data_IF_942772799958
#
_entry.id   IF_942772799958
#
_cell.length_a   1.000
_cell.length_b   1.000
_cell.length_c   1.000
_cell.angle_alpha   90.00
_cell.angle_beta   90.00
_cell.angle_gamma   90.00
#
_symmetry.space_group_name_H-M   'P 1'
#
loop_
_entity.id
_entity.type
_entity.pdbx_description
1 polymer ?
#
# COMPACT_ATOMS: atom_id res chain seq x y z
N UNK A 1 12.68 19.84 -10.84
CA UNK A 1 12.60 19.30 -11.43
C UNK A 1 13.59 17.77 -10.82
N UNK A 2 13.55 16.45 -11.70
CA UNK A 2 13.79 15.61 -11.17
C UNK A 2 15.13 15.24 -11.33
N UNK A 3 16.00 14.38 -10.40
CA UNK A 3 17.60 14.28 -11.32
C UNK A 3 17.13 12.67 -12.09
N UNK A 4 17.92 12.84 -13.23
CA UNK A 4 17.41 12.10 -14.37
C UNK A 4 18.74 10.55 -13.59
N UNK A 5 19.15 11.06 -12.88
CA UNK A 5 20.06 9.85 -12.38
C UNK A 5 20.02 8.92 -11.39
N UNK A 6 18.30 9.18 -10.68
CA UNK A 6 17.91 8.79 -9.79
C UNK A 6 16.77 8.02 -10.79
N UNK A 7 16.19 6.92 -10.15
CA UNK A 7 14.73 6.28 -10.77
C UNK A 7 14.46 5.41 -9.78
N UNK A 8 13.14 5.36 -8.97
CA UNK A 8 12.11 5.00 -8.37
C UNK A 8 12.31 3.44 -8.11
N UNK A 9 12.58 2.71 -7.07
CA UNK A 9 13.02 1.03 -7.49
C UNK A 9 11.36 0.53 -6.81
N UNK A 10 11.80 0.64 -5.36
CA UNK A 10 10.77 -0.39 -4.84
C UNK A 10 10.67 0.41 -3.47
N UNK A 11 9.34 0.39 -2.93
CA UNK A 11 8.84 0.52 -1.28
C UNK A 11 9.18 -0.94 -0.81
N UNK A 12 9.53 -0.78 0.34
CA UNK A 12 10.28 -1.73 1.14
C UNK A 12 8.81 -2.16 2.59
N UNK A 13 8.61 -3.25 2.60
CA UNK A 13 7.57 -3.27 3.36
C UNK A 13 7.98 -4.65 4.82
N UNK A 14 8.27 -4.46 5.93
CA UNK A 14 8.15 -5.64 7.06
C UNK A 14 6.73 -5.89 7.25
N UNK A 15 6.48 -7.47 7.10
CA UNK A 15 5.26 -8.04 7.36
C UNK A 15 5.40 -9.08 8.26
N UNK A 16 4.33 -9.17 9.57
CA UNK A 16 4.32 -10.30 10.37
C UNK A 16 3.94 -11.68 9.12
N UNK A 17 3.12 -11.27 8.13
CA UNK A 17 2.82 -12.09 7.70
C UNK A 17 2.93 -12.41 6.15
N UNK A 18 3.78 -12.19 5.79
CA UNK A 18 4.29 -11.55 4.55
C UNK A 18 3.53 -12.25 3.12
N UNK A 19 3.48 -13.53 3.43
CA UNK A 19 2.75 -14.18 2.33
C UNK A 19 1.28 -13.93 1.94
N UNK A 20 0.59 -13.86 3.57
CA UNK A 20 -0.78 -13.13 3.04
C UNK A 20 -0.81 -11.93 2.94
N UNK A 21 0.01 -10.86 3.19
CA UNK A 21 0.30 -9.47 2.66
C UNK A 21 -0.04 -9.25 1.58
N UNK A 22 1.17 -10.01 0.44
CA UNK A 22 1.45 -10.16 -0.77
C UNK A 22 -0.21 -10.31 -1.59
N UNK A 23 -0.09 -11.42 -0.79
CA UNK A 23 -2.22 -11.91 -1.56
C UNK A 23 -2.67 -11.34 -1.64
N UNK A 24 -2.85 -10.28 -0.31
CA UNK A 24 -3.96 -8.97 0.03
C UNK A 24 -3.74 -8.04 -1.43
N UNK A 25 -2.39 -7.93 -1.88
CA UNK A 25 -2.32 -6.87 -2.90
C UNK A 25 -2.60 -7.47 -4.13
N UNK A 26 -2.50 -9.17 -4.31
CA UNK A 26 -2.89 -9.88 -5.61
C UNK A 26 -4.49 -9.72 -5.96
N UNK A 27 -5.31 -9.86 -4.32
CA UNK A 27 -6.82 -10.45 -4.23
C UNK A 27 -7.29 -8.50 -4.73
N UNK A 28 -6.86 -7.63 -3.60
CA UNK A 28 -7.18 -6.24 -3.77
C UNK A 28 -6.83 -5.66 -4.82
N UNK A 29 -6.07 -5.22 -5.34
CA UNK A 29 -5.20 -4.52 -6.45
C UNK A 29 -5.16 -5.45 -7.66
N UNK A 30 -4.84 -6.14 -8.06
CA UNK A 30 -4.53 -6.83 -8.80
C UNK A 30 -3.21 -6.85 -9.29
N UNK A 31 -2.50 -6.89 -8.03
CA UNK A 31 -1.06 -6.82 -8.17
C UNK A 31 -0.34 -8.60 -8.86
N UNK A 32 0.63 -8.70 -9.40
CA UNK A 32 1.73 -9.79 -9.83
C UNK A 32 2.97 -10.07 -8.39
N UNK A 33 2.92 -11.21 -8.18
CA UNK A 33 4.15 -11.82 -7.78
C UNK A 33 4.84 -12.20 -8.17
N UNK A 34 5.97 -11.37 -8.53
CA UNK A 34 7.22 -11.24 -9.52
C UNK A 34 8.20 -12.50 -9.00
N UNK A 35 8.49 -12.42 -7.45
CA UNK A 35 9.14 -13.34 -6.96
C UNK A 35 9.07 -13.87 -5.72
N UNK A 36 9.24 -15.01 -5.42
CA UNK A 36 8.88 -15.28 -4.19
C UNK A 36 9.89 -16.37 -3.33
N UNK A 37 10.69 -15.66 -2.96
CA UNK A 37 11.88 -16.44 -1.77
C UNK A 37 12.28 -16.00 -0.39
N UNK A 38 13.67 -16.70 -0.43
CA UNK A 38 14.10 -16.44 1.19
C UNK A 38 15.13 -15.88 1.24
N UNK A 39 15.28 -14.71 1.76
CA UNK A 39 16.98 -13.99 1.74
C UNK A 39 17.15 -13.43 3.72
N UNK A 40 18.21 -14.10 3.91
CA UNK A 40 18.68 -13.91 5.43
C UNK A 40 17.89 -14.16 6.72
N UNK A 41 17.06 -15.84 5.91
CA UNK A 41 16.50 -16.46 7.05
C UNK A 41 15.13 -15.92 6.50
N UNK A 42 14.21 -15.19 6.31
CA UNK A 42 13.29 -14.86 6.41
C UNK A 42 12.58 -14.70 4.95
N UNK A 43 11.33 -14.98 4.67
CA UNK A 43 10.89 -14.80 3.03
C UNK A 43 10.57 -13.44 3.09
N UNK A 44 10.97 -13.21 1.46
CA UNK A 44 10.78 -12.00 0.56
C UNK A 44 10.46 -12.11 -0.23
N UNK A 45 9.28 -11.24 -1.20
CA UNK A 45 8.31 -11.56 -1.93
C UNK A 45 8.18 -9.77 -2.66
N UNK A 46 8.44 -10.18 -3.94
CA UNK A 46 8.37 -9.08 -4.53
C UNK A 46 7.04 -9.39 -5.22
N UNK A 47 6.64 -8.20 -5.02
CA UNK A 47 4.99 -7.80 -5.53
C UNK A 47 5.32 -6.34 -6.89
N UNK A 48 4.70 -6.66 -7.47
CA UNK A 48 4.63 -5.67 -8.44
C UNK A 48 2.93 -4.97 -8.78
N UNK A 49 3.24 -3.60 -8.95
CA UNK A 49 1.87 -3.23 -9.11
C UNK A 49 2.30 -1.75 -9.65
N UNK A 50 1.51 -1.43 -10.37
CA UNK A 50 1.44 -0.10 -11.18
C UNK A 50 2.71 0.68 -11.81
N UNK A 51 3.80 -0.19 -11.90
CA UNK A 51 5.25 -0.40 -12.40
C UNK A 51 6.15 0.02 -11.05
N UNK A 52 5.60 -0.36 -10.11
CA UNK A 52 6.09 -0.36 -9.27
C UNK A 52 6.60 -1.79 -8.40
N UNK A 53 7.75 -2.30 -7.98
CA UNK A 53 7.73 -2.72 -6.77
C UNK A 53 7.54 -2.74 -5.69
N UNK A 54 6.49 -3.69 -4.81
CA UNK A 54 6.48 -3.89 -3.20
C UNK A 54 7.05 -5.10 -2.82
N UNK A 55 8.21 -4.01 -2.11
CA UNK A 55 9.36 -5.40 -1.39
C UNK A 55 8.48 -6.17 -0.20
N UNK A 56 8.00 -7.39 0.33
CA UNK A 56 7.17 -7.34 1.23
C UNK A 56 8.36 -8.48 2.22
N UNK A 57 9.08 -8.69 3.12
CA UNK A 57 9.84 -9.22 3.65
C UNK A 57 9.29 -9.46 5.30
N UNK A 58 9.19 -10.67 5.75
CA UNK A 58 8.67 -11.51 7.19
C UNK A 58 10.48 -10.92 8.33
N UNK A 59 9.98 -11.10 9.35
CA UNK A 59 10.82 -11.66 10.26
C UNK A 59 12.05 -11.87 10.11
N UNK A 60 13.32 -11.81 9.99
CA UNK A 60 14.40 -12.16 9.91
C UNK A 60 14.66 -12.58 11.39
N UNK A 61 15.66 -14.07 11.77
CA UNK A 61 15.80 -14.37 13.19
C UNK A 61 16.74 -13.36 13.81
N UNK A 62 16.05 -13.30 15.17
CA UNK A 62 16.73 -12.56 15.82
C UNK A 62 16.05 -10.99 16.03
N UNK A 63 15.29 -10.61 14.91
CA UNK A 63 14.68 -9.47 15.44
C UNK A 63 13.61 -9.62 15.80
N UNK A 64 13.41 -8.15 16.11
CA UNK A 64 12.09 -8.05 17.47
C UNK A 64 11.41 -6.49 16.39
N UNK A 65 10.82 -6.49 15.55
CA UNK A 65 10.22 -5.23 15.15
C UNK A 65 9.16 -4.82 16.16
N UNK A 66 9.18 -3.67 15.91
CA UNK A 66 8.37 -2.73 16.64
C UNK A 66 6.75 -2.96 16.23
N UNK A 67 5.72 -2.98 17.00
CA UNK A 67 4.43 -3.00 16.64
C UNK A 67 4.06 -1.96 15.77
N UNK A 68 2.80 -2.32 14.42
CA UNK A 68 2.74 -1.14 13.67
C UNK A 68 1.77 -0.42 14.55
N UNK A 69 1.77 1.14 13.53
CA UNK A 69 0.94 1.83 13.76
C UNK A 69 -0.69 1.73 13.68
N UNK A 70 -1.84 2.03 13.89
CA UNK A 70 -2.76 2.23 14.10
C UNK A 70 -3.65 3.01 12.69
N UNK A 71 -4.09 2.57 12.12
CA UNK A 71 -4.48 3.21 10.63
C UNK A 71 -6.23 3.03 11.55
N UNK A 72 -6.25 5.03 11.65
CA UNK A 72 -8.14 4.95 11.96
C UNK A 72 -8.49 5.85 11.15
N UNK A 73 -9.97 6.08 11.14
CA UNK A 73 -10.75 6.94 9.54
C UNK A 73 -10.21 8.58 10.13
N UNK A 74 -9.97 9.44 9.47
CA UNK A 74 -9.62 10.63 9.64
C UNK A 74 -10.28 11.65 8.45
N UNK A 75 -10.57 12.47 9.01
CA UNK A 75 -11.66 13.65 8.42
C UNK A 75 -10.93 14.21 7.33
N UNK A 76 -9.28 14.63 7.28
CA UNK A 76 -8.45 14.86 6.55
C UNK A 76 -7.51 13.79 5.80
N UNK A 77 -6.92 14.14 4.91
CA UNK A 77 -5.74 13.14 4.16
C UNK A 77 -4.65 12.74 4.90
N UNK A 78 -4.27 12.75 6.05
CA UNK A 78 -3.62 11.90 6.94
C UNK A 78 -3.91 10.49 7.46
N UNK A 79 -3.09 9.62 7.46
CA UNK A 79 -3.84 8.50 8.01
C UNK A 79 -2.86 8.29 9.07
N UNK A 80 -1.75 8.58 9.59
CA UNK A 80 -1.40 8.13 11.00
C UNK A 80 -1.38 9.35 11.72
N UNK A 81 -0.92 10.17 11.12
CA UNK A 81 -0.67 11.70 12.27
C UNK A 81 0.37 12.30 12.51
N UNK A 82 1.93 11.17 11.71
CA UNK A 82 2.95 11.34 12.85
C UNK A 82 3.71 11.48 11.73
N UNK A 83 5.11 11.77 12.58
CA UNK A 83 6.36 12.11 11.56
C UNK A 83 6.64 11.16 10.94
N UNK A 84 7.03 11.16 9.86
CA UNK A 84 7.35 10.06 8.84
C UNK A 84 6.70 9.85 7.76
N UNK A 85 7.03 8.90 6.77
CA UNK A 85 6.13 8.29 6.16
C UNK A 85 4.73 8.49 6.31
N UNK A 86 3.76 8.69 5.82
CA UNK A 86 2.37 8.36 6.33
C UNK A 86 1.67 7.23 5.46
N UNK A 87 2.01 7.62 4.09
CA UNK A 87 1.48 6.69 3.02
C UNK A 87 2.21 6.68 1.59
N UNK A 88 1.72 6.02 0.72
CA UNK A 88 1.85 5.85 -0.54
C UNK A 88 0.60 5.61 -1.60
N UNK A 89 1.12 6.24 -2.70
CA UNK A 89 -0.29 5.91 -3.68
C UNK A 89 -0.39 5.67 -5.15
N UNK A 90 -1.34 5.11 -6.00
CA UNK A 90 -1.70 5.13 -6.85
C UNK A 90 -2.81 5.64 -7.95
N UNK A 91 -2.73 5.86 -8.76
CA UNK A 91 -3.35 6.65 -10.12
C UNK A 91 -4.10 5.36 -10.42
N UNK A 92 -5.21 5.18 -10.43
CA UNK A 92 -6.31 4.18 -10.95
C UNK A 92 -6.84 4.65 -12.53
N UNK A 93 -6.54 4.27 -13.33
CA UNK A 93 -6.87 4.55 -14.68
C UNK A 93 -8.00 3.59 -15.19
N UNK A 94 -9.25 4.10 -14.52
CA UNK A 94 -10.94 3.65 -14.55
C UNK A 94 -11.92 3.92 -13.82
N UNK A 95 -12.72 3.59 -13.37
CA UNK A 95 -14.01 4.24 -12.17
C UNK A 95 -13.38 3.97 -10.68
N UNK A 96 -13.12 4.64 -10.31
CA UNK A 96 -12.46 4.66 -8.95
C UNK A 96 -13.75 4.30 -8.41
N UNK A 97 -14.81 4.77 -8.69
CA UNK A 97 -16.24 4.54 -7.55
C UNK A 97 -16.58 3.61 -7.47
N UNK A 98 -16.65 2.44 -8.82
CA UNK A 98 -16.61 1.15 -8.79
C UNK A 98 -15.64 0.55 -8.71
N UNK A 99 -13.90 0.76 -8.41
CA UNK A 99 -13.20 -0.08 -7.65
C UNK A 99 -13.54 0.18 -6.08
N UNK A 100 -13.86 1.23 -5.79
CA UNK A 100 -14.25 1.20 -4.50
C UNK A 100 -15.30 0.53 -3.41
N UNK A 101 -16.40 0.36 -4.64
CA UNK A 101 -17.78 -0.47 -4.26
C UNK A 101 -17.16 -2.43 -4.11
N UNK A 102 -16.06 -2.68 -5.24
CA UNK A 102 -15.81 -4.12 -4.84
C UNK A 102 -14.48 -4.31 -3.68
N UNK A 103 -13.95 -3.07 -3.32
CA UNK A 103 -12.85 -2.76 -2.47
C UNK A 103 -13.68 -3.18 -1.08
N UNK A 104 -15.06 -2.17 -0.74
CA UNK A 104 -15.49 -2.39 0.14
C UNK A 104 -16.27 -3.74 0.61
N UNK A 105 -17.05 -4.39 -0.85
CA UNK A 105 -17.47 -5.41 -1.11
C UNK A 105 -16.24 -7.05 -0.14
N UNK A 106 -15.16 -6.73 -0.48
CA UNK A 106 -14.32 -7.44 0.05
C UNK A 106 -13.74 -7.54 1.45
N UNK A 107 -14.54 -6.55 2.34
CA UNK A 107 -14.16 -5.95 3.39
C UNK A 107 -13.10 -5.09 3.76
N UNK A 108 -12.87 -4.18 2.67
CA UNK A 108 -11.43 -3.52 3.00
C UNK A 108 -11.88 -2.12 3.77
N UNK A 109 -11.21 -1.89 4.47
CA UNK A 109 -11.55 -0.34 5.24
C UNK A 109 -10.78 0.58 4.63
N UNK A 110 -11.70 1.41 4.62
CA UNK A 110 -11.10 2.93 4.47
C UNK A 110 -10.84 3.78 5.23
N UNK A 111 -9.72 4.26 5.79
CA UNK A 111 -9.57 5.95 6.61
C UNK A 111 -9.63 6.69 6.41
N UNK A 112 -9.59 6.94 4.79
CA UNK A 112 -10.72 8.39 3.90
C UNK A 112 -11.36 7.47 3.12
N UNK A 113 -12.62 8.12 3.60
CA UNK A 113 -13.80 7.64 2.54
C UNK A 113 -13.19 8.26 0.78
N UNK A 114 -13.99 7.61 -0.22
CA UNK A 114 -13.34 8.40 -1.35
C UNK A 114 -14.57 9.83 -1.54
N UNK A 115 -14.02 10.88 -1.77
CA UNK A 115 -14.10 12.46 -2.12
C UNK A 115 -13.09 12.94 -3.00
N UNK A 116 -13.57 14.10 -3.58
CA UNK A 116 -12.36 15.09 -3.95
C UNK A 116 -11.40 15.71 -2.73
N UNK A 117 -10.30 15.37 -3.55
CA UNK A 117 -9.04 15.88 -3.33
C UNK A 117 -8.95 17.53 -3.47
N UNK A 118 -7.64 17.79 -2.91
CA UNK A 118 -7.17 19.26 -2.90
C UNK A 118 -7.30 19.48 -4.53
N UNK A 119 -6.55 18.74 -4.83
CA UNK A 119 -6.47 19.38 -7.02
C UNK A 119 -7.59 19.15 -7.14
N UNK A 120 -9.37 18.22 -6.57
CA UNK A 120 -10.20 18.27 -7.30
C UNK A 120 -10.99 17.04 -8.23
N UNK A 121 -9.25 16.16 -8.18
CA UNK A 121 -9.85 14.94 -8.24
C UNK A 121 -10.55 13.66 -7.26
N UNK A 122 -11.12 13.10 -7.37
CA UNK A 122 -12.01 11.87 -6.31
C UNK A 122 -10.09 11.00 -6.18
N UNK A 123 -10.51 10.97 -4.56
CA UNK A 123 -9.49 10.26 -4.00
C UNK A 123 -10.00 9.57 -2.78
N UNK A 124 -9.30 8.53 -2.07
CA UNK A 124 -9.67 7.20 -1.40
C UNK A 124 -8.33 7.12 -0.26
N UNK A 125 -8.25 6.68 0.66
CA UNK A 125 -6.96 5.61 1.41
C UNK A 125 -7.66 4.56 1.83
N UNK A 126 -6.98 3.71 1.72
CA UNK A 126 -7.22 2.21 2.09
C UNK A 126 -6.36 1.38 3.19
N UNK A 127 -6.91 0.48 3.79
CA UNK A 127 -5.85 0.04 5.01
C UNK A 127 -5.54 -0.98 4.15
N UNK A 128 -4.00 -1.01 4.04
CA UNK A 128 -3.80 -2.43 3.58
C UNK A 128 -2.96 -3.01 4.66
N UNK A 129 -2.35 -4.62 4.76
CA UNK A 129 -1.45 -4.91 5.65
C UNK A 129 -0.79 -4.47 6.34
N UNK A 130 0.00 -4.51 7.75
CA UNK A 130 1.18 -4.22 8.32
C UNK A 130 1.01 -2.60 8.51
N UNK A 131 -0.26 -1.90 8.60
CA UNK A 131 -0.39 -1.27 9.16
C UNK A 131 0.33 -0.06 8.07
N UNK A 132 0.05 -0.01 6.67
CA UNK A 132 0.30 0.36 5.69
C UNK A 132 -0.77 1.27 5.29
N UNK A 133 -1.05 2.10 4.73
CA UNK A 133 -2.20 3.18 3.90
C UNK A 133 -1.87 3.23 2.68
N UNK A 134 -2.79 3.10 1.87
CA UNK A 134 -2.41 3.47 0.43
C UNK A 134 -3.70 4.27 -0.37
N UNK A 135 -3.30 5.20 -0.96
CA UNK A 135 -4.17 6.58 -1.66
C UNK A 135 -4.24 5.95 -3.09
N UNK A 136 -5.84 6.09 -3.47
CA UNK A 136 -5.45 5.81 -4.78
C UNK A 136 -6.80 6.66 -5.37
N UNK A 137 -6.06 7.38 -6.04
CA UNK A 137 -6.93 8.57 -6.90
C UNK A 137 -7.22 8.46 -8.22
N UNK A 138 -8.16 8.92 -8.77
CA UNK A 138 -8.80 8.85 -10.06
C UNK A 138 -7.86 9.65 -11.21
N UNK A 139 -7.71 9.42 -12.15
CA UNK A 139 -6.49 9.48 -13.53
C UNK A 139 -7.15 10.72 -13.44
N UNK A 140 -5.86 11.93 -13.97
CA UNK A 140 -5.47 13.11 -14.13
C UNK A 140 -6.29 13.33 -15.62
#
# INVERSE_FOLDING_TARGET
MSNPAFKFDHVHIISENPHESAQWYVEMLGATIAKDTVARGAPQIFVELGGMTILIRGRRPGEEPAPTRPIRPYADFSSHNAWGTDHFGFIYDGDLTALCDQLSAKGVTFPVELKKGVGGNALCYIAAPDGVSIELMESR
#
